data_IF_490899770668
#
_entry.id   IF_490899770668
#
_cell.length_a   1.000
_cell.length_b   1.000
_cell.length_c   1.000
_cell.angle_alpha   90.00
_cell.angle_beta   90.00
_cell.angle_gamma   90.00
#
_symmetry.space_group_name_H-M   'P 1'
#
loop_
_entity.id
_entity.type
_entity.pdbx_description
1 polymer ?
#
# COMPACT_ATOMS: atom_id res chain seq x y z
N UNK A 1 12.44 10.58 -14.65
CA UNK A 1 12.64 9.88 -13.37
C UNK A 1 11.62 8.43 -13.05
N UNK A 2 12.44 7.48 -12.46
CA UNK A 2 11.45 6.53 -11.63
C UNK A 2 10.91 6.83 -11.00
N UNK A 3 9.14 6.25 -11.08
CA UNK A 3 7.88 6.32 -10.86
C UNK A 3 7.94 6.33 -9.01
N UNK A 4 8.06 6.97 -7.94
CA UNK A 4 7.95 6.32 -6.21
C UNK A 4 6.58 6.29 -6.17
N UNK A 5 6.64 5.12 -5.21
CA UNK A 5 5.29 5.05 -4.60
C UNK A 5 4.82 4.81 -3.03
N UNK A 6 3.84 5.02 -2.68
CA UNK A 6 3.64 4.61 -1.01
C UNK A 6 2.94 3.06 -0.98
N UNK A 7 3.41 3.00 -0.24
CA UNK A 7 2.81 0.89 0.13
C UNK A 7 1.74 1.04 1.29
N UNK A 8 1.12 0.30 1.01
CA UNK A 8 -0.46 -0.21 1.74
C UNK A 8 -0.80 -0.91 1.78
N UNK A 9 -1.11 -1.76 2.96
CA UNK A 9 -1.85 -3.13 3.50
C UNK A 9 -3.76 -2.42 3.44
N UNK A 10 -4.00 -3.26 2.67
CA UNK A 10 -6.11 -2.75 2.46
C UNK A 10 -6.31 -4.14 2.63
N UNK A 11 -7.40 -3.85 3.13
CA UNK A 11 -8.56 -4.75 2.69
C UNK A 11 -9.09 -5.89 1.68
N UNK A 12 -9.68 -6.99 1.54
CA UNK A 12 -9.44 -7.84 0.34
C UNK A 12 -10.26 -7.02 -0.25
N UNK A 13 -11.38 -6.64 -0.32
CA UNK A 13 -12.22 -5.82 -1.27
C UNK A 13 -11.30 -4.80 -2.27
N UNK A 14 -10.22 -4.27 -2.01
CA UNK A 14 -9.10 -3.62 -3.45
C UNK A 14 -8.71 -4.32 -4.21
N UNK A 15 -9.13 -5.42 -4.43
CA UNK A 15 -8.84 -6.33 -5.34
C UNK A 15 -9.93 -5.91 -6.53
N UNK A 16 -11.15 -5.49 -6.05
CA UNK A 16 -11.64 -5.42 -6.94
C UNK A 16 -12.61 -4.08 -7.13
N UNK A 17 -12.76 -2.97 -5.85
CA UNK A 17 -12.80 -1.79 -5.70
C UNK A 17 -11.77 -0.96 -4.51
N UNK A 18 -10.80 -0.11 -4.87
CA UNK A 18 -10.10 0.46 -4.14
C UNK A 18 -10.77 1.78 -3.16
N UNK A 19 -11.94 2.08 -3.96
CA UNK A 19 -12.28 2.81 -3.23
C UNK A 19 -12.63 2.74 -2.33
N UNK A 20 -13.78 1.55 -2.02
CA UNK A 20 -14.30 1.11 -1.12
C UNK A 20 -13.50 0.27 0.07
N UNK A 21 -12.61 -0.02 -0.44
CA UNK A 21 -11.41 -0.63 0.64
C UNK A 21 -11.14 0.11 1.35
N UNK A 22 -10.93 -0.34 2.38
CA UNK A 22 -10.09 -0.14 3.81
C UNK A 22 -8.42 0.00 4.18
N UNK A 23 -8.24 1.16 3.96
CA UNK A 23 -6.44 1.16 4.03
C UNK A 23 -6.41 0.39 5.93
N UNK A 24 -5.90 -0.31 6.30
CA UNK A 24 -5.19 -1.04 7.10
C UNK A 24 -3.84 -0.10 8.30
N UNK A 25 -3.08 -0.49 7.00
CA UNK A 25 -1.44 0.38 7.31
C UNK A 25 -1.15 0.58 6.44
N UNK A 26 -0.22 2.08 6.45
CA UNK A 26 0.41 2.87 5.40
C UNK A 26 1.62 2.41 5.87
N UNK A 27 2.99 1.89 4.75
CA UNK A 27 4.09 0.79 5.10
C UNK A 27 5.22 2.09 4.53
N UNK A 28 4.96 2.99 4.25
CA UNK A 28 5.58 4.14 3.52
C UNK A 28 6.48 3.74 2.31
N UNK A 29 7.40 4.75 2.06
CA UNK A 29 7.68 4.50 0.42
C UNK A 29 8.81 3.15 -0.15
N UNK A 30 9.42 2.42 0.83
CA UNK A 30 10.02 1.39 0.90
C UNK A 30 9.02 0.01 0.45
N UNK A 31 9.55 -0.48 -0.60
CA UNK A 31 8.24 -2.13 -1.17
C UNK A 31 8.56 -2.90 0.49
N UNK A 32 7.23 -3.49 0.89
CA UNK A 32 7.68 -4.04 2.49
C UNK A 32 8.15 -5.38 1.95
N UNK A 33 9.31 -6.25 2.38
CA UNK A 33 9.65 -7.50 2.51
C UNK A 33 8.01 -8.88 2.28
N UNK A 34 7.67 -9.72 1.36
CA UNK A 34 6.98 -10.34 1.94
C UNK A 34 6.93 -11.45 2.89
N UNK A 35 8.14 -11.88 3.95
CA UNK A 35 8.15 -12.21 4.81
C UNK A 35 7.59 -11.29 6.12
N UNK A 36 7.68 -9.85 5.93
CA UNK A 36 7.40 -8.92 7.26
C UNK A 36 5.44 -9.64 6.77
N UNK A 37 5.13 -9.12 5.79
CA UNK A 37 3.72 -8.82 5.39
C UNK A 37 2.88 -10.06 5.73
N UNK A 38 3.78 -11.79 5.08
CA UNK A 38 3.16 -12.74 6.01
C UNK A 38 2.87 -12.64 7.21
N UNK A 39 4.07 -12.66 8.04
CA UNK A 39 4.12 -12.45 9.78
C UNK A 39 2.60 -11.73 10.21
N UNK A 40 2.82 -10.27 9.85
CA UNK A 40 1.84 -9.57 10.16
C UNK A 40 0.81 -9.68 9.75
N UNK A 41 0.18 -9.88 8.36
CA UNK A 41 -1.09 -9.70 7.42
C UNK A 41 -1.54 -10.90 7.11
N UNK A 42 -0.92 -12.22 6.46
CA UNK A 42 -0.68 -13.24 6.15
C UNK A 42 -2.25 -13.80 6.99
N UNK A 43 -2.75 -14.64 5.69
CA UNK A 43 -4.24 -15.36 6.17
C UNK A 43 -5.08 -14.40 7.12
N UNK A 44 -5.00 -13.06 6.63
CA UNK A 44 -6.27 -12.16 7.14
C UNK A 44 -7.67 -11.70 6.01
N UNK A 45 -7.30 -12.15 4.92
CA UNK A 45 -7.38 -11.89 3.59
C UNK A 45 -7.07 -10.44 3.13
N UNK A 46 -6.50 -9.75 4.01
CA UNK A 46 -5.58 -8.61 3.75
C UNK A 46 -4.62 -8.45 2.06
N UNK A 47 -4.41 -7.52 1.58
CA UNK A 47 -3.62 -7.39 0.37
C UNK A 47 -2.98 -6.24 0.16
N UNK A 48 -1.87 -6.20 -0.55
CA UNK A 48 -0.24 -5.11 -0.51
C UNK A 48 -1.20 -4.68 -2.08
N UNK A 49 -1.21 -3.02 -1.92
CA UNK A 49 -1.57 -2.20 -2.36
C UNK A 49 -0.39 -0.92 -2.37
N UNK A 50 -0.58 0.07 -3.41
CA UNK A 50 0.74 0.71 -3.50
C UNK A 50 -0.23 2.28 -4.17
N UNK A 51 0.26 3.47 -4.08
CA UNK A 51 -0.05 4.64 -4.81
C UNK A 51 1.04 5.83 -5.45
N UNK A 52 1.24 5.84 -6.24
CA UNK A 52 1.45 6.82 -6.78
C UNK A 52 1.89 7.86 -6.43
N UNK A 53 3.34 8.44 -5.83
CA UNK A 53 3.52 9.58 -5.10
C UNK A 53 3.55 10.88 -5.95
N UNK A 54 2.45 11.63 -5.48
CA UNK A 54 2.36 12.84 -6.55
C UNK A 54 3.21 14.30 -5.97
N UNK A 55 3.19 14.42 -4.89
CA UNK A 55 4.08 15.32 -3.96
C UNK A 55 4.71 14.73 -2.62
N UNK A 56 5.60 15.39 -2.22
CA UNK A 56 6.07 15.38 -0.82
C UNK A 56 6.36 16.57 -0.16
N UNK A 57 5.70 15.98 0.85
CA UNK A 57 5.98 17.11 1.84
C UNK A 57 7.38 17.95 2.18
N UNK A 58 7.50 19.04 2.92
CA UNK A 58 8.76 19.39 2.99
C UNK A 58 9.59 18.63 4.31
N UNK A 59 8.51 17.91 5.53
CA UNK A 59 9.27 17.33 6.43
C UNK A 59 9.60 15.44 5.87
N UNK A 60 9.81 15.26 4.66
CA UNK A 60 10.30 14.27 3.68
C UNK A 60 9.66 13.37 4.11
N UNK A 61 8.39 13.07 5.48
CA UNK A 61 7.78 11.93 6.28
C UNK A 61 6.08 11.95 5.17
N UNK A 62 5.74 12.94 5.13
CA UNK A 62 3.95 13.25 4.42
C UNK A 62 4.19 13.60 2.91
N UNK A 63 3.63 12.02 2.73
CA UNK A 63 3.20 12.01 0.96
C UNK A 63 1.60 12.27 0.44
N UNK A 64 1.50 13.44 -0.97
CA UNK A 64 0.20 12.91 -1.45
C UNK A 64 0.29 12.14 -2.24
N UNK A 65 -0.51 11.00 -2.72
CA UNK A 65 -0.69 9.69 -3.34
C UNK A 65 -1.88 10.31 -4.46
N UNK A 66 -1.42 9.74 -5.16
CA UNK A 66 -2.88 9.11 -6.33
C UNK A 66 -3.73 8.22 -6.26
N UNK A 67 -4.49 7.67 -7.19
CA UNK A 67 -5.14 6.48 -6.93
C UNK A 67 -4.32 5.33 -6.48
N UNK A 68 -4.77 4.41 -5.58
CA UNK A 68 -4.70 3.20 -5.68
C UNK A 68 -4.50 2.08 -6.56
N UNK A 69 -3.40 0.94 -5.97
CA UNK A 69 -2.76 0.39 -7.41
C UNK A 69 -3.29 -1.29 -6.19
N UNK A 70 -3.84 -2.27 -6.76
CA UNK A 70 -3.53 -3.21 -5.81
C UNK A 70 -2.23 -4.44 -6.48
N UNK A 71 -1.41 -4.94 -5.83
CA UNK A 71 -0.30 -5.48 -6.29
C UNK A 71 -0.59 -7.08 -5.85
N UNK A 72 -0.69 -7.46 -5.14
CA UNK A 72 -1.16 -8.96 -4.53
C UNK A 72 -1.67 -9.21 -3.38
N UNK A 73 -2.10 -10.36 -3.30
CA UNK A 73 -2.66 -11.00 -2.08
C UNK A 73 -0.74 -11.27 -1.21
N UNK A 74 -1.57 -11.24 0.00
CA UNK A 74 -1.02 -11.18 1.31
C UNK A 74 -1.51 -13.01 2.27
N UNK A 75 -0.15 -13.96 1.31
CA UNK A 75 -0.42 -15.03 1.65
C UNK A 75 0.94 -15.76 2.66
#
# INVERSE_FOLDING_TARGET
MKQEFEWFVMDGRAKFNTDDAVVYEALGTQEPSNKKLKRDWGFMGAVLCRAAITKKAQDGNTTQCGDFEYVRDID
#
